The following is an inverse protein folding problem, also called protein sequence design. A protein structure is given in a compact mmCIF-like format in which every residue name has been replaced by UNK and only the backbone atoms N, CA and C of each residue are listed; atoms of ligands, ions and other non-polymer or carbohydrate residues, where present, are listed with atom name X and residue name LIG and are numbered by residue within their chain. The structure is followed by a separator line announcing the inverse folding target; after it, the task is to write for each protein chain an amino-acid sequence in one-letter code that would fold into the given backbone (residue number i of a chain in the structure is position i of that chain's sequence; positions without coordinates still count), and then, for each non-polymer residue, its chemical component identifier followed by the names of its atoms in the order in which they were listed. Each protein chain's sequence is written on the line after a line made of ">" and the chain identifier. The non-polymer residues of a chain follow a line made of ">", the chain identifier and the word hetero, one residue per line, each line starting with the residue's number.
data_IF_145948000943
#
_entry.id   IF_145948000943
#
_cell.length_a   1.000
_cell.length_b   1.000
_cell.length_c   1.000
_cell.angle_alpha   90.00
_cell.angle_beta   90.00
_cell.angle_gamma   90.00
#
_symmetry.space_group_name_H-M   'P 1'
#
loop_
_entity.id
_entity.type
_entity.pdbx_description
1 polymer ?
#
# COMPACT_ATOMS: atom_id res chain seq x y z
N UNK A 1 -37.28 -19.19 29.06
CA UNK A 1 -37.05 -17.88 29.29
C UNK A 1 -36.29 -17.76 27.64
N UNK A 2 -36.18 -17.23 27.09
CA UNK A 2 -35.04 -16.53 25.88
C UNK A 2 -34.60 -15.37 26.15
N UNK A 3 -33.16 -15.31 26.23
CA UNK A 3 -32.33 -13.95 26.34
C UNK A 3 -32.19 -13.23 24.68
N UNK A 4 -33.12 -12.02 25.02
CA UNK A 4 -32.48 -11.91 23.71
C UNK A 4 -31.37 -11.25 23.43
N UNK A 5 -29.87 -11.75 22.31
CA UNK A 5 -28.89 -11.10 21.64
C UNK A 5 -29.05 -9.93 20.99
N UNK A 6 -30.02 -9.08 20.91
CA UNK A 6 -30.42 -7.00 20.32
C UNK A 6 -29.74 -6.46 21.10
N UNK A 7 -28.60 -6.82 21.97
CA UNK A 7 -27.90 -5.92 22.84
C UNK A 7 -26.23 -6.15 22.69
N UNK A 8 -25.76 -7.40 21.82
CA UNK A 8 -24.42 -7.46 21.80
C UNK A 8 -23.85 -5.95 21.15
N UNK A 9 -23.08 -4.60 21.49
CA UNK A 9 -22.10 -3.96 21.26
C UNK A 9 -21.80 -4.06 19.58
N UNK A 10 -22.43 -3.82 18.72
CA UNK A 10 -21.30 -3.85 17.22
C UNK A 10 -20.13 -4.32 17.29
N UNK A 11 -19.65 -5.26 16.95
CA UNK A 11 -17.83 -4.83 16.54
C UNK A 11 -17.22 -3.73 16.41
N UNK A 12 -16.51 -2.96 17.18
CA UNK A 12 -15.72 -1.69 16.78
C UNK A 12 -14.73 -2.51 15.86
N UNK A 13 -14.99 -1.78 14.38
CA UNK A 13 -13.54 -1.64 14.11
C UNK A 13 -12.24 -1.92 14.39
N UNK A 14 -11.77 -2.96 14.23
CA UNK A 14 -9.70 -2.74 14.61
C UNK A 14 -9.22 -1.64 13.52
N UNK A 15 -8.47 -0.46 14.53
CA UNK A 15 -7.51 0.58 13.70
C UNK A 15 -6.22 -0.28 13.06
N UNK A 16 -5.76 -0.48 11.59
CA UNK A 16 -4.11 -0.56 11.60
C UNK A 16 -3.69 0.19 10.79
N UNK A 17 -2.64 0.55 11.68
CA UNK A 17 -1.65 1.64 11.01
C UNK A 17 -0.30 0.92 10.82
N UNK A 18 0.14 1.19 9.11
CA UNK A 18 1.21 0.85 8.38
C UNK A 18 2.74 1.99 8.71
N UNK A 19 3.53 1.81 9.58
CA UNK A 19 4.49 2.86 9.18
C UNK A 19 5.75 2.36 8.82
N UNK A 20 6.08 2.95 8.31
CA UNK A 20 8.12 3.00 7.39
C UNK A 20 8.63 4.16 7.54
N UNK A 21 9.52 3.82 8.06
CA UNK A 21 10.91 4.78 8.09
C UNK A 21 11.28 5.14 6.27
N UNK A 22 11.64 6.30 6.21
CA UNK A 22 11.61 7.18 5.56
C UNK A 22 13.42 7.03 4.96
N UNK A 23 13.76 6.30 5.51
CA UNK A 23 15.63 6.08 5.13
C UNK A 23 15.51 4.24 5.13
N UNK A 24 17.23 4.27 4.23
CA UNK A 24 17.26 2.45 4.03
C UNK A 24 17.43 2.13 5.54
N UNK A 25 17.22 0.99 6.14
CA UNK A 25 16.56 0.21 5.28
C UNK A 25 14.81 -0.22 5.45
N UNK A 26 14.05 0.95 5.27
CA UNK A 26 13.20 1.37 4.76
C UNK A 26 11.97 0.58 5.93
N UNK A 27 12.65 0.20 7.05
CA UNK A 27 11.77 -0.82 8.14
C UNK A 27 10.32 -0.08 7.82
N UNK A 28 9.69 -1.48 7.89
CA UNK A 28 8.51 -1.03 8.26
C UNK A 28 7.74 -2.11 9.69
N UNK A 29 6.77 -1.32 10.28
CA UNK A 29 5.90 -1.89 11.34
C UNK A 29 4.47 -1.57 11.34
N UNK A 30 3.93 -2.88 11.64
CA UNK A 30 2.47 -2.68 11.44
C UNK A 30 2.00 -2.77 12.72
N UNK A 31 1.16 -2.01 13.01
CA UNK A 31 -0.22 -1.90 14.70
C UNK A 31 -1.31 -2.25 14.45
N UNK A 32 -1.95 -2.99 15.17
CA UNK A 32 -3.41 -2.91 15.33
C UNK A 32 -3.85 -2.34 17.01
N UNK A 33 -4.58 -1.61 16.64
CA UNK A 33 -5.78 -1.25 17.67
C UNK A 33 -6.91 -1.73 18.05
N UNK A 34 -6.97 -2.53 19.14
CA UNK A 34 -8.39 -3.64 19.34
C UNK A 34 -9.08 -2.27 20.38
N UNK A 35 -10.21 -1.87 19.73
CA UNK A 35 -11.43 -1.22 20.21
C UNK A 35 -11.86 -1.79 21.76
N UNK A 36 -12.08 -3.24 22.32
CA UNK A 36 -12.56 -3.76 22.72
C UNK A 36 -11.78 -3.68 24.01
N UNK A 37 -10.34 -3.81 23.45
CA UNK A 37 -9.51 -4.36 25.27
C UNK A 37 -9.03 -2.50 24.96
N UNK A 38 -8.84 -1.93 24.25
CA UNK A 38 -8.25 -0.30 24.31
C UNK A 38 -6.87 -0.93 24.12
N UNK A 39 -6.14 -1.78 23.52
CA UNK A 39 -4.89 -2.03 23.28
C UNK A 39 -4.04 -1.93 21.62
N UNK A 40 -2.55 -1.25 21.76
CA UNK A 40 -2.00 -1.68 20.63
C UNK A 40 -1.37 -2.97 20.48
N UNK A 41 -1.42 -3.61 19.37
CA UNK A 41 -0.48 -4.89 19.42
C UNK A 41 -0.07 -4.75 18.38
N UNK A 42 1.87 -4.69 18.33
CA UNK A 42 2.86 -4.56 17.55
C UNK A 42 2.58 -5.84 16.80
N UNK A 43 1.82 -5.88 15.44
CA UNK A 43 2.48 -7.17 14.81
C UNK A 43 3.48 -7.26 13.88
N UNK A 44 4.11 -8.16 14.11
CA UNK A 44 5.57 -9.25 13.84
C UNK A 44 5.43 -9.20 12.34
N UNK A 45 5.77 -8.31 11.58
CA UNK A 45 5.74 -8.81 10.03
C UNK A 45 7.51 -9.22 9.34
N UNK A 46 7.71 -10.42 8.31
CA UNK A 46 9.15 -10.00 8.21
C UNK A 46 9.75 -9.32 7.78
N UNK A 47 10.76 -8.46 7.60
CA UNK A 47 11.14 -7.45 6.91
C UNK A 47 11.63 -7.64 5.58
N UNK A 48 10.55 -7.05 4.64
CA UNK A 48 10.33 -6.78 3.47
C UNK A 48 11.18 -5.88 2.87
N UNK A 49 12.33 -6.29 2.45
CA UNK A 49 13.51 -5.04 1.95
C UNK A 49 12.75 -4.97 0.48
N UNK A 50 12.48 -3.57 0.47
CA UNK A 50 11.38 -2.65 -0.54
C UNK A 50 12.48 -1.57 -1.01
N UNK A 51 12.14 -0.80 -1.68
CA UNK A 51 12.43 0.32 -2.28
C UNK A 51 11.93 1.68 -2.52
N UNK A 52 10.48 1.19 -2.14
CA UNK A 52 9.20 2.33 -2.23
C UNK A 52 8.40 2.48 -1.08
N UNK A 53 7.75 3.23 -1.08
CA UNK A 53 6.64 3.86 0.16
C UNK A 53 5.36 2.53 0.09
N UNK A 54 4.92 2.47 0.69
CA UNK A 54 3.65 1.65 1.47
C UNK A 54 2.97 2.57 1.20
N UNK A 55 1.91 1.94 0.14
CA UNK A 55 0.43 2.90 -0.11
C UNK A 55 -0.38 1.86 0.15
N UNK A 56 -1.70 2.63 0.28
CA UNK A 56 -2.84 2.17 0.82
C UNK A 56 -4.03 2.64 -0.56
N UNK A 57 -4.74 1.78 -1.01
CA UNK A 57 -6.06 2.59 -1.81
C UNK A 57 -7.57 2.13 -0.86
N UNK A 58 -8.85 2.63 -1.54
CA UNK A 58 -10.07 2.61 -1.31
C UNK A 58 -10.76 1.08 -0.49
N UNK A 59 -10.02 0.08 -1.40
CA UNK A 59 -10.64 -1.28 -1.39
C UNK A 59 -9.52 -2.08 -0.78
N UNK A 60 -8.85 -1.34 0.81
CA UNK A 60 -8.09 -2.34 1.60
C UNK A 60 -6.78 -2.81 0.77
N UNK A 61 -6.56 -2.13 -0.34
CA UNK A 61 -5.12 -3.10 -1.00
C UNK A 61 -4.39 -2.38 -0.63
N UNK A 62 -3.35 -2.63 0.02
CA UNK A 62 -1.54 -2.02 0.08
C UNK A 62 -0.74 -2.67 -0.99
N UNK A 63 -0.80 -1.67 -1.27
CA UNK A 63 0.55 -1.94 -2.42
C UNK A 63 1.83 -0.53 -2.15
N UNK A 64 3.26 -1.66 -3.36
CA UNK A 64 4.46 -0.73 -3.26
C UNK A 64 4.40 -0.87 -5.02
N UNK A 65 4.64 0.21 -4.99
CA UNK A 65 5.23 0.54 -6.61
C UNK A 65 6.66 0.98 -6.81
N UNK A 66 7.61 0.76 -7.83
CA UNK A 66 8.62 1.08 -7.94
C UNK A 66 8.84 0.69 -9.11
N UNK A 67 10.18 1.54 -9.95
CA UNK A 67 10.18 1.21 -11.51
C UNK A 67 10.15 0.21 -11.84
N UNK A 68 11.20 -0.89 -10.89
CA UNK A 68 11.42 -1.89 -11.08
C UNK A 68 10.38 -2.96 -10.49
N UNK A 69 9.50 -2.78 -9.99
CA UNK A 69 8.86 -3.81 -9.13
C UNK A 69 7.41 -3.05 -9.14
N UNK A 70 6.08 -3.46 -9.34
CA UNK A 70 4.84 -3.83 -8.22
C UNK A 70 4.48 -4.81 -7.35
N UNK A 71 4.04 -4.44 -6.17
CA UNK A 71 4.03 -5.50 -5.37
C UNK A 71 2.67 -5.21 -4.35
N UNK A 72 1.46 -6.33 -4.54
CA UNK A 72 0.18 -5.48 -3.76
C UNK A 72 -0.41 -6.93 -2.81
N UNK A 73 -1.04 -6.19 -1.68
CA UNK A 73 -1.87 -7.54 -0.74
C UNK A 73 -3.34 -7.11 -0.87
N UNK A 74 -3.99 -7.66 -0.79
CA UNK A 74 -5.22 -7.58 -0.13
C UNK A 74 -5.64 -7.83 1.22
N UNK A 75 -4.65 -8.36 2.23
CA UNK A 75 -5.07 -8.33 3.39
C UNK A 75 -3.84 -7.41 4.40
N UNK A 76 -4.83 -7.03 5.06
CA UNK A 76 -4.53 -5.61 5.87
C UNK A 76 -3.46 -6.00 6.40
N UNK A 77 -3.36 -6.83 7.32
CA UNK A 77 -2.25 -7.81 7.50
C UNK A 77 -1.54 -7.54 7.48
N UNK A 78 -1.15 -7.07 6.12
CA UNK A 78 0.47 -7.72 5.18
C UNK A 78 1.30 -8.73 5.19
N UNK A 79 0.72 -9.58 4.96
CA UNK A 79 0.94 -11.25 5.65
C UNK A 79 1.19 -11.52 4.07
N UNK A 80 0.24 -11.62 3.27
CA UNK A 80 0.33 -12.30 1.40
C UNK A 80 0.67 -11.19 0.67
N UNK A 81 1.62 -11.68 -0.05
CA UNK A 81 2.17 -10.44 -1.02
C UNK A 81 2.26 -11.11 -2.11
N UNK A 82 1.63 -9.84 -3.38
CA UNK A 82 1.85 -10.64 -4.66
C UNK A 82 2.71 -10.05 -5.53
N UNK A 83 3.82 -10.58 -6.32
CA UNK A 83 4.89 -9.65 -6.81
C UNK A 83 4.23 -10.03 -8.27
N UNK A 84 4.83 -8.80 -9.47
CA UNK A 84 4.45 -8.71 -10.60
C UNK A 84 5.30 -8.02 -11.18
N UNK A 85 5.40 -7.88 -12.24
CA UNK A 85 5.80 -6.88 -13.20
C UNK A 85 5.67 -5.39 -13.26
N UNK A 86 6.08 -4.14 -12.80
CA UNK A 86 5.68 -3.10 -12.95
C UNK A 86 5.04 -3.20 -14.39
N UNK A 87 4.00 -1.55 -14.40
CA UNK A 87 3.31 -0.89 -15.40
C UNK A 87 4.46 -0.39 -16.49
N UNK A 88 4.62 -0.63 -17.56
CA UNK A 88 5.47 -0.56 -18.62
C UNK A 88 5.90 1.18 -18.54
N UNK A 89 4.64 1.85 -18.06
CA UNK A 89 4.91 3.32 -18.06
C UNK A 89 5.05 3.68 -16.25
N UNK A 90 6.44 4.22 -16.11
CA UNK A 90 6.39 4.48 -14.92
C UNK A 90 5.57 6.02 -14.25
N UNK A 91 4.69 5.83 -13.28
CA UNK A 91 3.94 6.95 -13.25
C UNK A 91 3.83 7.20 -11.55
N UNK A 92 3.74 8.33 -10.92
CA UNK A 92 3.44 8.72 -9.16
C UNK A 92 2.37 8.97 -9.03
N UNK A 93 2.37 8.32 -7.18
CA UNK A 93 0.61 8.18 -7.15
C UNK A 93 -0.44 7.66 -7.91
N UNK A 94 0.08 6.28 -8.67
CA UNK A 94 -1.53 5.76 -9.42
C UNK A 94 -2.75 5.23 -8.32
N UNK A 95 -3.66 5.38 -8.89
CA UNK A 95 -5.05 4.79 -8.26
C UNK A 95 -4.91 2.93 -8.53
N UNK A 96 -4.79 2.49 -7.49
CA UNK A 96 -4.70 0.68 -7.54
C UNK A 96 -6.17 0.29 -6.97
N UNK A 97 -6.48 -0.46 -7.96
CA UNK A 97 -8.40 -1.22 -7.70
C UNK A 97 -8.34 -2.94 -7.68
N UNK A 98 -8.57 -3.55 -7.16
CA UNK A 98 -9.06 -4.87 -7.24
C UNK A 98 -10.55 -4.87 -7.70
N UNK A 99 -10.97 -5.10 -8.84
CA UNK A 99 -11.92 -5.29 -10.15
C UNK A 99 -12.50 -6.65 -10.11
N UNK A 100 -12.88 -7.38 -9.45
CA UNK A 100 -12.89 -8.78 -9.67
C UNK A 100 -11.99 -9.65 -9.35
N UNK A 101 -11.55 -10.67 -10.48
CA UNK A 101 -10.13 -11.11 -10.01
C UNK A 101 -9.00 -10.52 -10.94
N UNK A 102 -9.25 -9.44 -11.03
CA UNK A 102 -8.08 -8.21 -11.75
C UNK A 102 -8.10 -7.08 -11.10
N UNK A 103 -6.15 -7.08 -10.83
CA UNK A 103 -5.80 -5.71 -10.29
C UNK A 103 -6.06 -4.62 -11.36
N UNK A 104 -6.07 -3.31 -11.05
CA UNK A 104 -6.36 -2.31 -12.37
C UNK A 104 -5.66 -1.14 -11.90
N UNK A 105 -4.34 -0.93 -12.50
CA UNK A 105 -3.37 0.46 -12.02
C UNK A 105 -4.08 1.29 -12.96
N UNK A 106 -4.99 2.48 -12.45
CA UNK A 106 -5.09 3.77 -13.36
C UNK A 106 -4.40 5.06 -12.90
N UNK A 107 -3.99 5.63 -13.53
CA UNK A 107 -2.85 6.65 -13.37
C UNK A 107 -3.53 8.24 -13.88
N UNK A 108 -3.15 9.36 -12.89
CA UNK A 108 -4.01 10.89 -13.37
C UNK A 108 -2.55 11.02 -14.14
N UNK A 109 -1.48 11.36 -13.95
CA UNK A 109 -0.42 12.12 -14.79
C UNK A 109 0.77 11.69 -15.08
N UNK A 110 0.79 11.10 -16.33
CA UNK A 110 2.32 10.47 -16.21
C UNK A 110 3.55 11.56 -16.42
N UNK A 111 4.56 11.79 -14.95
CA UNK A 111 5.48 12.76 -15.19
C UNK A 111 6.87 12.33 -15.78
N UNK A 112 6.85 12.54 -17.38
CA UNK A 112 8.04 11.82 -17.70
C UNK A 112 9.43 13.16 -17.62
N UNK A 113 10.19 12.53 -16.71
CA UNK A 113 11.21 13.35 -16.35
C UNK A 113 11.95 13.64 -17.76
N UNK A 114 11.34 14.87 -18.32
CA UNK A 114 12.27 15.44 -19.87
C UNK A 114 14.02 15.44 -19.59
N UNK A 115 14.56 14.83 -20.30
CA UNK A 115 16.22 14.66 -19.97
C UNK A 115 16.63 16.39 -20.27
N UNK A 116 16.49 17.09 -19.69
CA UNK A 116 16.91 18.38 -19.73
C UNK A 116 19.11 18.10 -20.20
N UNK A 117 19.04 17.35 -21.03
CA UNK A 117 20.29 17.34 -21.63
C UNK A 117 20.46 17.13 -23.27
N UNK A 118 19.44 17.77 -24.45
CA UNK A 118 19.98 18.08 -25.87
C UNK A 118 19.00 18.89 -26.59
N UNK A 119 19.25 20.02 -26.32
CA UNK A 119 18.63 21.18 -27.34
C UNK A 119 19.93 22.64 -27.23
N UNK A 120 20.80 22.15 -26.77
CA UNK A 120 21.91 23.10 -27.24
C UNK A 120 22.83 23.04 -27.84
N UNK A 121 23.02 22.66 -29.31
CA UNK A 121 23.90 22.29 -30.25
C UNK A 121 23.38 22.16 -31.61
N UNK A 122 22.67 23.52 -32.23
CA UNK A 122 22.34 23.36 -33.12
C UNK A 122 21.30 24.84 -33.10
N UNK A 123 22.05 26.35 -33.44
CA UNK A 123 21.87 27.08 -34.51
C UNK A 123 22.95 28.38 -34.01
N UNK A 124 23.83 28.56 -34.66
CA UNK A 124 24.79 29.53 -34.58
C UNK A 124 26.37 28.88 -34.20
#
# INVERSE_FOLDING_TARGET
>A
MASSLRYLKKPKPWLIIHKQANCSPYATTTHAYDPCSNQWIKISQPSIKFISALKSSQSNVLYKLSSSKFSFSFDSLNSTWFNVDPPLVWQTDPIVARVGDFVVVASGVCQFEEPLHHWLRNHQ
#
